data_IF_825100549427
#
_entry.id   IF_825100549427
#
_cell.length_a   1.000
_cell.length_b   1.000
_cell.length_c   1.000
_cell.angle_alpha   90.00
_cell.angle_beta   90.00
_cell.angle_gamma   90.00
#
_symmetry.space_group_name_H-M   'P 1'
#
loop_
_entity.id
_entity.type
_entity.pdbx_description
1 polymer ?
#
# COMPACT_ATOMS: atom_id res chain seq x y z
N UNK A 1 -16.03 -57.04 11.99
CA UNK A 1 -17.37 -56.69 12.78
C UNK A 1 -16.68 -55.18 13.15
N UNK A 2 -17.80 -54.23 12.95
CA UNK A 2 -17.59 -52.91 12.70
C UNK A 2 -18.45 -52.13 13.85
N UNK A 3 -17.34 -52.02 14.65
CA UNK A 3 -17.75 -50.87 16.09
C UNK A 3 -17.54 -48.92 15.56
N UNK A 4 -18.56 -48.72 15.20
CA UNK A 4 -19.08 -47.42 15.39
C UNK A 4 -18.37 -46.60 16.89
N UNK A 5 -17.51 -45.61 16.42
CA UNK A 5 -17.83 -44.55 17.81
C UNK A 5 -18.59 -43.75 17.63
N UNK A 6 -19.54 -43.55 18.13
CA UNK A 6 -20.29 -42.30 18.43
C UNK A 6 -20.14 -41.19 18.95
N UNK A 7 -20.66 -40.22 17.88
CA UNK A 7 -20.25 -38.65 18.13
C UNK A 7 -21.45 -38.46 19.00
N UNK A 8 -21.13 -37.96 20.20
CA UNK A 8 -22.23 -37.38 21.41
C UNK A 8 -21.36 -35.85 21.36
N UNK A 9 -21.98 -34.67 20.95
CA UNK A 9 -22.04 -33.32 21.17
C UNK A 9 -21.63 -32.84 20.23
N UNK A 10 -22.50 -32.07 18.87
CA UNK A 10 -23.33 -31.17 19.67
C UNK A 10 -22.85 -29.85 19.39
N UNK A 11 -22.45 -29.37 18.13
CA UNK A 11 -22.69 -28.21 17.74
C UNK A 11 -22.86 -27.99 16.27
N UNK A 12 -24.56 -28.13 15.98
CA UNK A 12 -24.80 -27.90 14.59
C UNK A 12 -24.91 -26.45 14.69
N UNK A 13 -24.05 -25.82 13.82
CA UNK A 13 -24.71 -24.47 13.41
C UNK A 13 -24.91 -24.45 12.09
N UNK A 14 -26.59 -24.65 11.76
CA UNK A 14 -27.60 -24.45 10.59
C UNK A 14 -27.44 -23.80 9.70
N UNK A 15 -26.79 -24.17 8.04
CA UNK A 15 -26.85 -23.62 6.89
C UNK A 15 -28.26 -23.49 7.31
N UNK A 16 -28.52 -21.55 7.06
CA UNK A 16 -29.89 -21.26 6.96
C UNK A 16 -29.26 -19.36 5.84
N UNK A 17 -29.56 -19.14 5.00
CA UNK A 17 -29.53 -18.07 4.16
C UNK A 17 -28.61 -17.62 3.63
N UNK A 18 -29.00 -17.76 1.96
CA UNK A 18 -28.02 -16.93 1.27
C UNK A 18 -28.16 -15.30 1.44
N UNK A 19 -28.01 -14.67 2.26
CA UNK A 19 -27.64 -13.52 2.15
C UNK A 19 -26.52 -12.94 0.75
N UNK A 20 -26.93 -12.39 0.15
CA UNK A 20 -26.15 -11.69 -1.30
C UNK A 20 -25.26 -11.23 -0.09
N UNK A 21 -23.70 -11.22 -0.30
CA UNK A 21 -22.87 -10.52 0.04
C UNK A 21 -23.07 -9.50 -0.65
N UNK A 22 -23.68 -7.88 -0.42
CA UNK A 22 -23.73 -6.62 -1.39
C UNK A 22 -21.90 -6.82 -1.39
N UNK A 23 -21.27 -6.98 -2.47
CA UNK A 23 -20.48 -6.67 -3.36
C UNK A 23 -20.41 -4.67 -3.08
N UNK A 24 -19.71 -4.70 -1.21
CA UNK A 24 -19.31 -3.11 -1.53
C UNK A 24 -18.73 -2.98 -2.44
N UNK A 25 -19.02 -2.43 -3.55
CA UNK A 25 -18.03 -1.65 -4.50
C UNK A 25 -16.93 -1.06 -3.54
N UNK A 26 -15.88 -1.52 -3.38
CA UNK A 26 -14.78 -1.05 -3.24
C UNK A 26 -14.61 1.02 -3.94
N UNK A 27 -15.12 1.56 -3.99
CA UNK A 27 -14.86 3.14 -4.24
C UNK A 27 -13.93 3.42 -4.11
N UNK A 28 -12.82 3.03 -5.27
CA UNK A 28 -11.93 3.12 -5.81
C UNK A 28 -11.82 4.65 -5.68
N UNK A 29 -11.10 5.45 -4.44
CA UNK A 29 -10.84 6.55 -4.42
C UNK A 29 -10.56 7.04 -5.64
N UNK A 30 -11.40 8.45 -5.98
CA UNK A 30 -11.49 9.28 -7.26
C UNK A 30 -9.89 9.32 -7.41
N UNK A 31 -9.52 8.75 -8.36
CA UNK A 31 -7.83 9.07 -8.73
C UNK A 31 -7.49 10.37 -8.98
N UNK A 32 -6.66 10.74 -7.64
CA UNK A 32 -6.55 12.55 -6.90
C UNK A 32 -5.37 12.41 -8.19
N UNK A 33 -5.44 13.80 -8.79
CA UNK A 33 -4.91 14.52 -9.60
C UNK A 33 -3.42 15.13 -8.39
N UNK A 34 -2.16 14.57 -9.62
CA UNK A 34 -0.97 15.02 -9.04
C UNK A 34 -1.02 16.61 -8.59
N UNK A 35 -1.41 17.11 -9.42
CA UNK A 35 -1.67 18.63 -9.31
C UNK A 35 -2.66 19.04 -7.97
N UNK A 36 -3.92 18.53 -7.77
CA UNK A 36 -4.54 18.22 -7.05
C UNK A 36 -3.20 18.05 -5.30
N UNK A 37 -3.04 17.26 -5.44
CA UNK A 37 -1.95 16.56 -4.75
C UNK A 37 -0.75 17.77 -3.93
N UNK A 38 -0.17 18.09 -5.06
CA UNK A 38 0.58 19.11 -4.76
C UNK A 38 0.10 20.49 -4.72
N UNK A 39 -0.83 20.91 -4.83
CA UNK A 39 -1.53 22.45 -4.37
C UNK A 39 -1.93 21.95 -2.92
N UNK A 40 -2.16 20.80 -2.16
CA UNK A 40 -2.57 20.97 -0.74
C UNK A 40 -1.57 19.99 0.10
N UNK A 41 -0.78 19.43 -0.33
CA UNK A 41 0.50 19.30 0.25
C UNK A 41 1.38 19.87 0.89
N UNK A 42 2.04 19.40 1.98
CA UNK A 42 2.81 20.49 2.49
C UNK A 42 3.99 20.22 2.14
N UNK A 43 5.15 21.21 2.87
CA UNK A 43 6.58 21.72 1.95
C UNK A 43 6.95 20.00 1.77
N UNK A 44 7.05 19.74 3.00
CA UNK A 44 7.95 18.29 3.37
C UNK A 44 7.28 17.16 2.40
N UNK A 45 5.76 17.19 2.18
CA UNK A 45 4.87 16.03 0.89
C UNK A 45 5.58 16.62 -0.12
N UNK A 46 5.75 17.52 -0.71
CA UNK A 46 6.32 18.61 -2.20
C UNK A 46 7.70 18.40 -2.09
N UNK A 47 8.92 18.09 -1.34
CA UNK A 47 9.67 17.59 -1.12
C UNK A 47 10.08 16.10 -1.20
N UNK A 48 9.52 15.51 -0.34
CA UNK A 48 9.45 14.24 -1.27
C UNK A 48 8.87 13.76 -2.38
N UNK A 49 7.88 14.31 -2.80
CA UNK A 49 7.59 13.78 -4.13
C UNK A 49 8.62 14.74 -5.77
N UNK A 50 9.26 15.46 -5.21
CA UNK A 50 10.44 15.37 -6.16
C UNK A 50 11.56 15.00 -6.14
N UNK A 51 11.98 14.48 -4.86
CA UNK A 51 13.04 13.86 -4.27
C UNK A 51 12.58 12.34 -5.12
N UNK A 52 11.91 11.82 -4.82
CA UNK A 52 11.09 10.50 -5.42
C UNK A 52 11.02 10.83 -6.90
N UNK A 53 10.68 11.52 -7.87
CA UNK A 53 10.59 11.86 -9.65
C UNK A 53 11.80 11.85 -9.85
N UNK A 54 13.42 13.05 -8.52
CA UNK A 54 14.22 12.21 -9.45
C UNK A 54 14.85 11.20 -9.27
N UNK A 55 14.61 10.04 -7.82
CA UNK A 55 15.30 8.95 -8.10
C UNK A 55 14.67 8.08 -8.84
N UNK A 56 13.18 8.23 -9.62
CA UNK A 56 13.16 7.48 -10.59
C UNK A 56 13.60 7.82 -11.64
N UNK A 57 13.90 8.66 -12.53
CA UNK A 57 14.77 9.26 -13.07
C UNK A 57 15.97 8.64 -13.43
N UNK A 58 16.76 8.81 -12.48
CA UNK A 58 18.42 8.37 -12.05
C UNK A 58 18.10 7.18 -12.21
N UNK A 59 17.16 6.42 -11.81
CA UNK A 59 16.95 4.61 -12.14
C UNK A 59 16.60 4.48 -13.58
N UNK A 60 16.14 4.96 -14.43
CA UNK A 60 16.00 4.76 -15.70
C UNK A 60 17.65 4.69 -16.25
N UNK A 61 18.86 5.42 -15.60
CA UNK A 61 19.94 5.85 -15.98
C UNK A 61 20.72 4.53 -15.22
N UNK A 62 20.42 4.02 -14.37
CA UNK A 62 21.62 2.64 -13.72
C UNK A 62 20.05 2.75 -12.66
N UNK A 63 19.70 1.45 -13.40
CA UNK A 63 18.17 0.61 -12.40
C UNK A 63 18.76 0.12 -11.59
N UNK A 64 17.83 0.34 -10.08
CA UNK A 64 17.85 0.16 -8.93
C UNK A 64 19.14 0.35 -7.72
N UNK A 65 19.78 1.58 -8.34
CA UNK A 65 20.60 2.06 -7.98
C UNK A 65 20.65 3.18 -7.11
N UNK A 66 19.06 3.83 -6.73
CA UNK A 66 18.82 4.98 -6.65
C UNK A 66 17.55 4.96 -5.65
N UNK A 67 17.59 5.84 -4.44
CA UNK A 67 16.18 5.50 -3.34
C UNK A 67 16.78 7.43 -2.86
N UNK A 68 15.27 7.93 -2.84
CA UNK A 68 15.32 9.33 -2.36
C UNK A 68 15.16 9.25 -0.89
N UNK A 69 15.51 9.99 -0.07
CA UNK A 69 15.07 10.25 1.53
C UNK A 69 15.13 11.45 1.53
N UNK A 70 13.96 12.29 3.01
CA UNK A 70 14.38 13.20 3.36
C UNK A 70 14.71 13.12 4.78
N UNK A 71 15.95 14.06 4.69
CA UNK A 71 16.82 14.14 5.97
C UNK A 71 15.82 15.12 6.59
N UNK A 72 15.46 14.88 7.69
CA UNK A 72 14.57 15.84 8.31
C UNK A 72 15.65 16.74 9.80
N UNK A 73 16.66 16.07 9.88
CA UNK A 73 17.71 16.74 10.78
C UNK A 73 18.58 18.10 9.92
N UNK A 74 18.68 17.97 8.80
CA UNK A 74 19.86 18.73 8.08
C UNK A 74 18.44 19.63 7.09
N UNK A 75 17.02 18.97 7.12
CA UNK A 75 16.17 19.51 6.07
C UNK A 75 16.60 19.70 4.67
N UNK A 76 16.93 18.90 4.16
CA UNK A 76 17.37 18.17 3.03
C UNK A 76 16.64 16.94 2.35
N UNK A 77 16.29 17.10 1.08
CA UNK A 77 16.03 15.74 -0.04
C UNK A 77 16.96 15.27 -0.53
N UNK A 78 17.44 14.07 -0.19
CA UNK A 78 18.94 13.33 -1.13
C UNK A 78 18.36 12.13 -1.50
N UNK A 79 19.30 11.79 -3.07
CA UNK A 79 18.94 11.03 -3.78
C UNK A 79 20.11 9.85 -3.00
N UNK A 80 20.33 8.89 -2.61
CA UNK A 80 21.53 7.63 -2.63
C UNK A 80 21.55 7.02 -3.55
N UNK A 81 22.91 6.92 -3.96
CA UNK A 81 23.06 5.42 -4.68
C UNK A 81 23.44 4.27 -3.28
N UNK A 82 22.76 3.44 -3.72
CA UNK A 82 22.59 2.18 -2.62
C UNK A 82 23.81 1.12 -2.72
N UNK A 83 24.69 1.75 -3.78
CA UNK A 83 25.77 0.79 -4.21
C UNK A 83 27.26 1.30 -3.47
N UNK A 84 26.67 2.97 -2.75
CA UNK A 84 27.88 3.62 -2.60
C UNK A 84 28.16 3.43 -0.89
#
# INVERSE_FOLDING_TARGET
MNRRAVLKGGLVLAASTHTAVATAEVKVPAEISIDDFLARASAAERAWYHANALAKVMNEIHPGAYLARVDHATRMAVVYDMNS
#
